data_IF_782619387586
#
_entry.id   IF_782619387586
#
_cell.length_a   1.000
_cell.length_b   1.000
_cell.length_c   1.000
_cell.angle_alpha   90.00
_cell.angle_beta   90.00
_cell.angle_gamma   90.00
#
_symmetry.space_group_name_H-M   'P 1'
#
loop_
_entity.id
_entity.type
_entity.pdbx_description
1 polymer ?
#
# COMPACT_ATOMS: atom_id res chain seq x y z
N UNK A 1 -40.48 26.24 -40.49
CA UNK A 1 -39.90 25.09 -39.63
C UNK A 1 -38.93 25.43 -38.72
N UNK A 2 -39.02 25.41 -37.55
CA UNK A 2 -38.48 26.11 -35.87
C UNK A 2 -38.20 24.75 -35.70
N UNK A 3 -36.47 24.69 -35.50
CA UNK A 3 -35.57 23.86 -34.78
C UNK A 3 -35.26 23.85 -33.51
N UNK A 4 -36.70 23.36 -32.39
CA UNK A 4 -36.22 23.59 -30.82
C UNK A 4 -34.35 22.78 -30.82
N UNK A 5 -33.76 23.58 -30.52
CA UNK A 5 -32.31 23.05 -29.93
C UNK A 5 -32.76 22.53 -28.42
N UNK A 6 -32.63 21.15 -28.60
CA UNK A 6 -32.50 20.21 -27.06
C UNK A 6 -31.71 20.13 -26.63
N UNK A 7 -31.64 21.66 -25.60
CA UNK A 7 -30.27 22.12 -24.42
C UNK A 7 -30.13 20.44 -23.11
N UNK A 8 -29.20 19.57 -23.78
CA UNK A 8 -29.16 18.38 -22.75
C UNK A 8 -28.68 18.84 -21.56
N UNK A 9 -29.68 18.19 -20.96
CA UNK A 9 -29.32 18.51 -18.92
C UNK A 9 -28.14 17.63 -18.53
N UNK A 10 -26.99 17.46 -19.91
CA UNK A 10 -26.05 16.57 -19.40
C UNK A 10 -25.46 17.10 -18.44
N UNK A 11 -24.79 18.70 -18.36
CA UNK A 11 -23.92 19.41 -17.43
C UNK A 11 -24.10 19.44 -16.33
N UNK A 12 -24.97 19.75 -15.26
CA UNK A 12 -25.65 19.52 -14.18
C UNK A 12 -25.22 18.20 -13.08
N UNK A 13 -25.34 17.77 -13.71
CA UNK A 13 -25.02 15.81 -13.12
C UNK A 13 -23.32 15.81 -13.13
N UNK A 14 -22.56 15.84 -14.12
CA UNK A 14 -21.58 15.94 -14.02
C UNK A 14 -20.74 16.92 -12.88
N UNK A 15 -21.08 17.79 -12.93
CA UNK A 15 -20.59 18.84 -12.13
C UNK A 15 -21.41 18.75 -10.81
N UNK A 16 -22.16 18.03 -10.43
CA UNK A 16 -22.36 17.68 -8.94
C UNK A 16 -21.42 16.16 -8.74
N UNK A 17 -21.45 15.30 -9.81
CA UNK A 17 -20.33 14.01 -8.91
C UNK A 17 -19.43 14.57 -8.92
N UNK A 18 -18.80 15.48 -9.99
CA UNK A 18 -17.49 15.69 -9.50
C UNK A 18 -17.00 16.80 -7.98
N UNK A 19 -18.56 17.93 -7.78
CA UNK A 19 -18.21 18.12 -6.57
C UNK A 19 -18.44 17.16 -5.15
N UNK A 20 -19.33 16.29 -5.56
CA UNK A 20 -18.96 15.08 -4.28
C UNK A 20 -18.17 14.47 -4.34
N UNK A 21 -17.31 14.34 -5.13
CA UNK A 21 -16.05 13.81 -5.13
C UNK A 21 -14.86 14.56 -4.72
N UNK A 22 -15.04 16.07 -5.03
CA UNK A 22 -13.82 16.85 -4.46
C UNK A 22 -14.07 16.77 -2.75
N UNK A 23 -15.65 17.19 -2.54
CA UNK A 23 -16.17 17.22 -1.15
C UNK A 23 -15.68 15.62 -0.03
N UNK A 24 -15.72 14.83 -1.14
CA UNK A 24 -15.44 13.34 -0.09
C UNK A 24 -13.92 13.31 -0.26
N UNK A 25 -12.72 13.73 -1.10
CA UNK A 25 -11.78 13.81 -0.57
C UNK A 25 -11.02 14.47 0.17
N UNK A 26 -12.06 15.79 0.38
CA UNK A 26 -11.47 17.17 1.59
C UNK A 26 -11.61 16.09 2.83
N UNK A 27 -13.02 15.49 2.89
CA UNK A 27 -13.37 14.45 3.70
C UNK A 27 -12.19 13.85 4.51
N UNK A 28 -12.12 13.14 3.60
CA UNK A 28 -10.92 11.61 3.91
C UNK A 28 -9.54 12.39 4.07
N UNK A 29 -9.15 13.48 3.51
CA UNK A 29 -7.94 14.29 3.81
C UNK A 29 -8.46 14.98 5.48
N UNK A 30 -9.72 15.55 6.01
CA UNK A 30 -9.92 15.87 7.45
C UNK A 30 -9.47 14.50 8.43
N UNK A 31 -10.35 13.53 7.96
CA UNK A 31 -10.24 11.98 8.82
C UNK A 31 -8.83 12.11 8.89
N UNK A 32 -8.04 11.64 7.73
CA UNK A 32 -6.61 11.36 7.60
C UNK A 32 -5.69 12.57 9.04
N UNK A 33 -6.18 13.57 9.10
CA UNK A 33 -5.30 14.45 10.08
C UNK A 33 -6.17 14.86 11.45
N UNK A 34 -6.82 14.32 11.27
CA UNK A 34 -7.52 13.83 12.97
C UNK A 34 -7.14 12.77 13.74
N UNK A 35 -6.91 11.77 12.52
CA UNK A 35 -6.08 10.13 12.75
C UNK A 35 -4.78 10.02 13.04
N UNK A 36 -3.86 11.32 12.17
CA UNK A 36 -2.71 11.47 12.43
C UNK A 36 -2.25 12.48 14.24
N UNK A 37 -3.34 13.14 14.29
CA UNK A 37 -2.86 13.99 15.78
C UNK A 37 -3.67 12.66 16.93
N UNK A 38 -4.42 11.42 16.29
CA UNK A 38 -4.64 10.95 17.22
C UNK A 38 -3.90 9.70 17.42
N UNK A 39 -3.28 9.44 16.75
CA UNK A 39 -2.07 8.54 16.81
C UNK A 39 -0.50 9.18 17.30
N UNK A 40 -0.56 10.64 17.48
CA UNK A 40 0.32 10.73 18.15
C UNK A 40 0.16 10.71 19.71
N UNK A 41 -1.09 11.17 20.31
CA UNK A 41 -2.11 11.25 21.54
C UNK A 41 -1.57 9.77 22.15
N UNK A 42 -2.16 8.92 21.39
CA UNK A 42 -2.09 7.40 21.83
C UNK A 42 -1.32 6.55 21.36
N UNK A 43 -1.33 5.57 22.82
CA UNK A 43 -0.09 4.75 22.60
C UNK A 43 0.10 4.06 23.57
N UNK A 44 1.40 3.05 24.29
CA UNK A 44 1.41 2.37 25.91
C UNK A 44 1.15 3.08 26.79
N UNK A 45 1.44 4.68 26.33
CA UNK A 45 1.01 5.61 27.56
C UNK A 45 0.51 7.13 26.83
N UNK A 46 -0.48 7.27 27.55
CA UNK A 46 -1.75 7.88 26.78
C UNK A 46 -0.79 9.87 26.94
N UNK A 47 -0.54 10.68 26.20
CA UNK A 47 0.03 11.88 26.48
C UNK A 47 -1.64 12.64 25.93
N UNK A 48 -1.55 13.90 27.29
CA UNK A 48 -2.36 14.59 26.67
C UNK A 48 -2.40 15.88 25.19
N UNK A 49 -3.22 16.17 24.97
CA UNK A 49 -3.00 17.10 23.78
C UNK A 49 -2.06 18.29 23.67
N UNK A 50 -2.21 18.75 24.85
CA UNK A 50 -0.50 19.72 25.73
C UNK A 50 0.98 19.08 25.75
N UNK A 51 0.94 18.28 25.98
CA UNK A 51 2.09 16.99 25.94
C UNK A 51 2.73 16.52 24.68
N UNK A 52 1.44 16.44 23.63
CA UNK A 52 2.08 16.22 22.40
C UNK A 52 2.20 17.29 21.79
N UNK A 53 1.71 18.71 22.09
CA UNK A 53 1.87 19.77 21.35
C UNK A 53 3.51 20.45 22.05
N UNK A 54 3.57 19.94 23.52
CA UNK A 54 5.04 20.15 23.48
C UNK A 54 6.27 19.23 23.14
N UNK A 55 6.15 18.10 23.14
CA UNK A 55 6.75 17.55 22.59
C UNK A 55 7.28 17.31 21.02
N UNK A 56 6.12 17.87 20.13
CA UNK A 56 6.69 18.85 18.91
C UNK A 56 7.48 19.74 18.78
N UNK A 57 7.01 20.85 19.82
CA UNK A 57 7.64 22.32 19.63
C UNK A 57 8.40 22.82 20.82
N UNK A 58 8.33 22.64 22.18
CA UNK A 58 8.95 22.96 23.06
C UNK A 58 10.38 22.74 23.14
N UNK A 59 11.15 23.71 23.32
CA UNK A 59 12.86 23.68 23.04
C UNK A 59 12.96 22.51 24.15
N UNK A 60 14.06 22.17 23.79
CA UNK A 60 15.03 21.36 24.73
C UNK A 60 15.13 22.18 26.37
N UNK A 61 14.38 21.32 27.58
CA UNK A 61 14.07 21.91 29.13
C UNK A 61 15.02 21.15 29.51
N UNK A 62 15.54 21.72 30.68
CA UNK A 62 16.27 20.71 31.88
C UNK A 62 15.37 19.51 32.71
N UNK A 63 13.97 19.84 32.86
CA UNK A 63 13.06 18.84 32.95
C UNK A 63 12.86 17.75 32.39
N UNK A 64 13.60 16.46 32.85
CA UNK A 64 13.38 15.34 32.73
C UNK A 64 12.16 14.67 31.72
N UNK A 65 10.81 15.19 32.66
CA UNK A 65 9.63 14.44 32.33
C UNK A 65 9.26 15.03 30.71
N UNK A 66 9.69 16.35 30.80
CA UNK A 66 9.65 17.06 29.34
C UNK A 66 10.47 16.63 28.18
N UNK A 67 11.43 15.91 28.42
CA UNK A 67 12.67 15.62 27.61
C UNK A 67 12.48 14.09 27.26
N UNK A 68 11.08 13.20 28.27
CA UNK A 68 11.06 12.00 27.86
C UNK A 68 10.08 12.09 26.94
N UNK A 69 9.34 13.23 27.04
CA UNK A 69 7.68 13.57 26.43
C UNK A 69 8.20 13.43 25.01
N UNK A 70 9.02 14.37 24.42
CA UNK A 70 9.79 14.83 23.44
C UNK A 70 10.29 13.91 22.85
N UNK A 71 11.16 12.84 23.56
CA UNK A 71 11.80 11.70 22.95
C UNK A 71 10.83 10.46 22.42
N UNK A 72 9.63 10.14 23.42
CA UNK A 72 8.90 9.68 22.75
C UNK A 72 7.60 10.09 21.32
N UNK A 73 7.62 11.60 21.89
CA UNK A 73 6.84 12.28 20.22
C UNK A 73 7.81 12.13 19.11
N UNK A 74 8.96 12.68 19.04
CA UNK A 74 9.70 13.20 18.08
C UNK A 74 10.76 11.76 17.14
N UNK A 75 10.68 10.15 18.46
CA UNK A 75 11.65 9.51 17.65
C UNK A 75 10.67 8.61 17.56
N UNK A 76 9.31 7.81 18.70
CA UNK A 76 8.67 7.05 18.29
C UNK A 76 7.63 7.09 17.40
N UNK A 77 6.56 8.37 17.78
CA UNK A 77 5.15 8.32 17.36
C UNK A 77 5.20 9.32 15.86
N UNK A 78 6.16 10.04 15.68
CA UNK A 78 6.36 11.01 14.83
C UNK A 78 6.50 9.71 13.32
N UNK A 79 7.79 9.23 13.06
CA UNK A 79 8.09 8.50 12.67
C UNK A 79 7.01 7.64 12.29
N UNK A 80 6.70 6.57 13.14
CA UNK A 80 5.59 5.90 13.20
C UNK A 80 4.28 6.05 12.28
N UNK A 81 3.83 7.43 12.67
CA UNK A 81 2.39 7.99 11.78
C UNK A 81 3.36 8.44 10.58
N UNK A 82 4.16 8.92 10.23
CA UNK A 82 4.59 9.01 9.00
C UNK A 82 4.69 8.22 8.02
N UNK A 83 5.28 6.66 8.70
CA UNK A 83 5.44 5.68 7.75
C UNK A 83 4.29 5.10 7.31
N UNK A 84 3.13 5.04 8.78
CA UNK A 84 1.85 4.60 8.14
C UNK A 84 0.77 5.02 7.13
N UNK A 85 1.38 6.30 7.34
CA UNK A 85 0.56 7.23 5.95
C UNK A 85 0.93 6.85 4.96
N UNK A 86 2.87 7.25 4.63
CA UNK A 86 3.27 6.84 3.82
C UNK A 86 3.19 5.44 2.63
N UNK A 87 2.90 4.39 3.88
CA UNK A 87 3.21 3.20 3.28
C UNK A 87 1.48 3.05 3.25
N UNK A 88 0.53 3.83 3.79
CA UNK A 88 -0.58 3.32 3.24
C UNK A 88 -1.36 3.72 2.01
N UNK A 89 -0.86 4.97 1.92
CA UNK A 89 -0.76 5.47 0.69
C UNK A 89 0.03 4.62 -0.58
N UNK A 90 1.05 4.16 -0.43
CA UNK A 90 1.79 3.38 -1.37
C UNK A 90 0.93 1.85 -1.22
N UNK A 91 0.53 1.21 -0.72
CA UNK A 91 0.04 -0.04 -0.69
C UNK A 91 -1.83 0.63 -1.24
N UNK A 92 -2.05 1.33 -1.03
CA UNK A 92 -3.62 1.79 -1.39
C UNK A 92 -3.77 2.26 -2.97
N UNK A 93 -2.62 2.68 -3.49
CA UNK A 93 -2.42 3.10 -4.86
C UNK A 93 -1.81 1.98 -5.69
N UNK A 94 -0.80 0.66 -4.85
CA UNK A 94 -0.55 -0.08 -5.66
C UNK A 94 -1.92 -0.67 -5.96
N UNK A 95 -2.81 -1.25 -4.56
CA UNK A 95 -3.98 -1.97 -5.54
C UNK A 95 -4.76 -1.74 -6.00
N UNK A 96 -5.23 -0.36 -5.99
CA UNK A 96 -5.78 0.09 -7.16
C UNK A 96 -5.17 -0.45 -8.88
N UNK A 97 -3.89 -0.25 -8.76
CA UNK A 97 -2.90 -0.23 -9.96
C UNK A 97 -3.56 -1.72 -10.54
N UNK A 98 -3.17 -2.50 -9.57
CA UNK A 98 -2.75 -4.55 -9.67
C UNK A 98 -4.38 -4.60 -9.96
N UNK A 99 -5.65 -4.23 -10.04
CA UNK A 99 -7.06 -4.64 -9.85
C UNK A 99 -7.02 -4.29 -11.26
N UNK A 100 -6.94 -3.08 -11.72
CA UNK A 100 -7.07 -2.27 -13.10
C UNK A 100 -5.98 -2.99 -14.00
N UNK A 101 -4.61 -2.88 -13.75
CA UNK A 101 -3.74 -4.03 -15.14
C UNK A 101 -4.17 -5.30 -15.12
N UNK A 102 -4.68 -5.92 -14.09
CA UNK A 102 -5.31 -7.11 -14.00
C UNK A 102 -6.37 -7.78 -14.58
N UNK A 103 -7.69 -6.83 -14.50
CA UNK A 103 -8.60 -6.85 -14.58
C UNK A 103 -10.02 -8.10 -13.60
N UNK A 104 -8.70 -7.98 -12.63
CA UNK A 104 -8.92 -8.65 -11.33
C UNK A 104 -9.57 -7.18 -10.41
N UNK A 105 -11.03 -7.24 -9.73
CA UNK A 105 -11.03 -6.80 -8.47
C UNK A 105 -10.89 -7.23 -7.68
N UNK A 106 -10.14 -8.52 -7.54
CA UNK A 106 -9.75 -9.24 -6.00
C UNK A 106 -8.17 -9.56 -6.24
N UNK A 107 -7.63 -8.67 -6.91
CA UNK A 107 -5.80 -8.52 -7.50
C UNK A 107 -5.62 -7.99 -6.02
N UNK A 108 -4.29 -8.72 -5.57
CA UNK A 108 -3.70 -7.68 -4.69
C UNK A 108 -1.98 -7.84 -4.88
N UNK A 109 -1.43 -6.86 -4.33
CA UNK A 109 0.50 -6.50 -5.40
C UNK A 109 0.86 -7.91 -4.96
N UNK A 110 0.90 -8.61 -3.73
CA UNK A 110 1.33 -10.07 -3.59
C UNK A 110 1.52 -10.49 -4.76
N UNK A 111 0.37 -10.53 -5.90
CA UNK A 111 0.36 -10.91 -6.70
C UNK A 111 1.86 -10.89 -8.12
N UNK A 112 2.30 -9.79 -7.80
CA UNK A 112 3.83 -9.73 -8.22
C UNK A 112 4.57 -10.33 -7.74
N UNK A 113 4.36 -11.71 -6.63
CA UNK A 113 5.59 -12.00 -5.96
C UNK A 113 6.43 -11.23 -5.18
N UNK A 114 6.08 -9.98 -4.69
CA UNK A 114 7.00 -8.46 -4.32
C UNK A 114 7.32 -9.12 -3.28
N UNK A 115 6.04 -9.32 -2.14
CA UNK A 115 6.33 -9.79 -0.79
C UNK A 115 7.57 -10.60 -0.79
N UNK A 116 7.26 -11.99 -1.50
CA UNK A 116 8.28 -13.00 -1.07
C UNK A 116 9.12 -12.89 -1.89
N UNK A 117 9.68 -11.62 -2.30
CA UNK A 117 11.01 -11.38 -3.16
C UNK A 117 11.38 -10.72 -1.72
N UNK A 118 10.98 -9.59 -1.34
CA UNK A 118 11.07 -9.29 -0.46
C UNK A 118 11.35 -10.41 1.35
N UNK A 119 10.67 -11.03 1.29
CA UNK A 119 10.96 -12.47 2.74
C UNK A 119 12.07 -12.68 2.41
N UNK A 120 11.91 -13.47 1.23
CA UNK A 120 13.31 -14.38 0.91
C UNK A 120 15.00 -13.69 0.99
N UNK A 121 14.74 -12.13 0.40
CA UNK A 121 16.39 -11.28 0.48
C UNK A 121 16.52 -10.73 2.09
N UNK A 122 15.07 -10.55 2.80
CA UNK A 122 15.32 -10.24 4.24
C UNK A 122 15.97 -11.89 5.03
N UNK A 123 15.22 -12.92 4.93
CA UNK A 123 15.75 -13.75 5.54
C UNK A 123 17.62 -14.37 5.48
N UNK A 124 17.57 -14.16 3.63
CA UNK A 124 19.27 -14.23 3.42
C UNK A 124 19.89 -13.32 3.79
N UNK A 125 19.33 -11.71 3.93
CA UNK A 125 20.25 -11.21 4.42
C UNK A 125 20.89 -11.39 6.10
N UNK A 126 19.84 -11.69 6.70
CA UNK A 126 19.82 -12.14 8.16
C UNK A 126 20.73 -13.91 8.27
N UNK A 127 20.73 -14.43 7.36
CA UNK A 127 21.39 -15.86 7.57
C UNK A 127 22.52 -15.50 6.88
N UNK A 128 22.99 -14.89 6.31
CA UNK A 128 24.33 -15.05 5.02
C UNK A 128 25.04 -13.78 5.30
N UNK A 129 24.89 -12.29 5.70
CA UNK A 129 25.16 -11.42 5.86
C UNK A 129 25.23 -10.90 7.21
N UNK A 130 24.64 -11.94 8.14
CA UNK A 130 24.26 -11.42 9.51
C UNK A 130 23.72 -10.07 9.95
N UNK A 131 22.61 -9.44 9.24
CA UNK A 131 21.95 -8.45 9.13
C UNK A 131 21.11 -8.32 10.70
N UNK A 132 21.19 -7.15 11.04
CA UNK A 132 20.71 -7.12 12.59
C UNK A 132 19.64 -5.81 13.00
N UNK A 133 19.53 -4.75 12.22
CA UNK A 133 18.80 -3.25 11.91
C UNK A 133 17.84 -3.55 10.51
N UNK A 134 17.36 -2.97 11.08
CA UNK A 134 15.72 -2.67 10.01
C UNK A 134 16.38 -1.74 8.76
N UNK A 135 17.67 -0.89 8.48
CA UNK A 135 18.20 0.08 8.23
C UNK A 135 19.18 -0.86 7.03
N UNK A 136 19.77 -2.24 7.69
CA UNK A 136 20.35 -3.16 6.66
C UNK A 136 19.65 -3.99 5.80
N UNK A 137 18.53 -4.27 6.30
CA UNK A 137 17.61 -5.45 5.66
C UNK A 137 16.52 -4.79 4.76
N UNK A 138 16.13 -3.61 5.16
CA UNK A 138 14.92 -2.71 3.78
C UNK A 138 15.70 -2.68 2.63
N UNK A 139 17.26 -2.52 2.25
CA UNK A 139 17.52 -2.60 0.93
C UNK A 139 17.45 -3.93 0.46
N UNK A 140 17.75 -4.87 1.04
CA UNK A 140 17.88 -5.90 0.60
C UNK A 140 16.07 -6.59 0.65
N UNK A 141 15.37 -5.96 1.40
CA UNK A 141 13.91 -6.68 0.74
C UNK A 141 13.14 -5.52 -0.19
N UNK A 142 14.07 -4.24 -0.39
CA UNK A 142 13.58 -3.62 -1.95
C UNK A 142 14.14 -4.57 -2.92
N UNK A 143 16.08 -4.91 -2.89
CA UNK A 143 16.03 -5.23 -4.11
C UNK A 143 15.42 -6.56 -4.69
N UNK A 144 14.56 -7.48 -3.33
CA UNK A 144 14.42 -8.83 -3.44
C UNK A 144 12.76 -8.63 -4.24
N UNK A 145 12.12 -7.62 -3.76
CA UNK A 145 10.87 -6.68 -4.10
C UNK A 145 10.70 -6.54 -5.98
N UNK A 146 12.16 -5.84 -5.96
CA UNK A 146 12.06 -5.45 -7.81
C UNK A 146 12.55 -6.62 -8.13
N UNK A 147 13.58 -7.68 -7.97
CA UNK A 147 13.83 -8.75 -8.74
C UNK A 147 12.30 -9.89 -8.92
N UNK A 148 12.03 -10.00 -7.51
CA UNK A 148 10.66 -10.79 -8.31
C UNK A 148 9.58 -10.65 -8.91
N UNK A 149 9.46 -8.97 -8.67
CA UNK A 149 9.01 -8.39 -9.84
C UNK A 149 9.26 -8.32 -11.60
N UNK A 150 10.33 -8.18 -11.28
CA UNK A 150 10.95 -8.02 -12.96
C UNK A 150 11.20 -9.63 -12.94
N UNK A 151 10.81 -10.67 -12.06
CA UNK A 151 11.21 -12.03 -12.91
C UNK A 151 9.58 -12.38 -13.13
N UNK A 152 8.71 -11.90 -12.59
CA UNK A 152 6.90 -12.36 -12.62
C UNK A 152 7.08 -11.56 -14.39
N UNK A 153 7.56 -10.12 -14.37
CA UNK A 153 7.06 -9.35 -15.18
C UNK A 153 7.91 -10.26 -16.53
N UNK A 154 8.87 -10.30 -16.66
CA UNK A 154 9.97 -11.49 -17.64
C UNK A 154 8.70 -12.56 -17.95
N UNK A 155 8.56 -13.36 -17.16
CA UNK A 155 7.97 -14.80 -17.42
C UNK A 155 6.12 -14.84 -17.98
N UNK A 156 5.76 -13.43 -17.32
CA UNK A 156 4.52 -13.29 -18.18
C UNK A 156 4.64 -12.99 -19.40
N UNK A 157 6.07 -12.46 -19.63
CA UNK A 157 6.05 -11.50 -21.48
C UNK A 157 6.58 -12.95 -22.45
N UNK A 158 6.62 -13.81 -21.89
CA UNK A 158 7.35 -15.23 -23.00
C UNK A 158 6.02 -16.03 -23.07
N UNK A 159 5.87 -16.30 -24.63
CA UNK A 159 5.06 -17.26 -24.81
C UNK A 159 4.15 -16.96 -26.02
N UNK A 160 3.12 -17.73 -26.38
CA UNK A 160 1.40 -16.93 -26.69
C UNK A 160 0.99 -16.65 -26.20
N UNK A 161 0.75 -16.39 -24.81
CA UNK A 161 0.28 -15.41 -24.03
C UNK A 161 0.54 -14.43 -22.98
N UNK A 162 1.62 -13.91 -23.94
CA UNK A 162 2.91 -12.72 -23.19
C UNK A 162 1.70 -11.37 -23.08
N UNK A 163 1.87 -10.83 -22.35
CA UNK A 163 0.83 -9.79 -21.81
C UNK A 163 -0.25 -10.20 -21.23
N UNK A 164 -1.12 -11.36 -20.86
CA UNK A 164 -2.26 -12.04 -20.91
C UNK A 164 -2.23 -11.08 -19.12
N UNK A 165 -3.15 -11.12 -18.43
CA UNK A 165 -3.39 -11.36 -16.75
C UNK A 165 -3.20 -12.17 -16.57
N UNK A 166 -3.89 -12.94 -17.01
CA UNK A 166 -3.80 -14.75 -16.36
C UNK A 166 -2.15 -15.35 -16.38
N UNK A 167 -1.82 -15.08 -17.32
CA UNK A 167 -0.50 -15.36 -17.56
C UNK A 167 0.72 -14.66 -16.32
N UNK A 168 0.30 -13.24 -15.76
CA UNK A 168 0.88 -12.62 -14.99
C UNK A 168 0.99 -13.20 -13.49
N UNK A 169 -0.93 -13.09 -13.15
CA UNK A 169 -1.54 -14.08 -12.14
C UNK A 169 -0.42 -15.39 -11.75
N UNK A 170 -0.39 -16.63 -12.64
CA UNK A 170 0.62 -17.58 -12.60
C UNK A 170 1.75 -17.45 -12.15
N UNK A 171 2.39 -16.75 -13.08
CA UNK A 171 3.51 -16.67 -12.71
C UNK A 171 4.20 -15.51 -11.80
N UNK A 172 3.07 -15.09 -11.27
CA UNK A 172 3.35 -14.33 -9.58
C UNK A 172 3.15 -15.68 -8.79
N UNK A 173 2.31 -15.92 -8.86
CA UNK A 173 2.06 -17.09 -7.71
C UNK A 173 2.96 -18.46 -7.74
N UNK A 174 3.69 -18.82 -9.12
CA UNK A 174 4.86 -19.67 -8.87
C UNK A 174 5.67 -18.90 -7.97
N UNK A 175 6.47 -18.07 -8.65
CA UNK A 175 7.24 -17.38 -8.25
C UNK A 175 7.10 -17.30 -6.71
N UNK A 176 6.01 -16.63 -5.86
CA UNK A 176 5.72 -16.92 -4.77
C UNK A 176 6.12 -17.90 -4.14
N UNK A 177 5.14 -18.98 -4.42
CA UNK A 177 5.33 -20.28 -3.60
C UNK A 177 6.93 -20.94 -4.01
N UNK A 178 7.57 -20.67 -4.75
CA UNK A 178 9.20 -20.73 -4.72
C UNK A 178 10.08 -20.34 -3.79
N UNK A 179 9.99 -18.77 -3.92
CA UNK A 179 10.77 -17.98 -3.08
C UNK A 179 9.95 -18.32 -1.49
N UNK A 180 8.34 -18.82 -0.95
CA UNK A 180 7.96 -19.16 0.01
C UNK A 180 8.91 -20.32 0.68
N UNK A 181 8.93 -21.38 0.00
CA UNK A 181 9.86 -22.58 -0.13
C UNK A 181 11.33 -22.23 0.43
N UNK A 182 11.79 -21.23 -0.16
CA UNK A 182 13.19 -21.13 0.03
C UNK A 182 13.46 -20.05 1.04
N UNK A 183 12.25 -19.31 1.35
CA UNK A 183 12.69 -18.74 2.45
C UNK A 183 12.48 -19.44 3.78
N UNK A 184 11.56 -19.98 3.35
CA UNK A 184 11.25 -21.23 4.99
C UNK A 184 12.28 -22.68 5.47
N UNK A 185 12.91 -22.78 3.88
CA UNK A 185 14.21 -23.49 4.19
C UNK A 185 15.24 -22.88 5.23
N UNK A 186 15.46 -21.82 4.51
CA UNK A 186 16.32 -20.64 4.92
C UNK A 186 15.94 -20.33 6.74
N UNK A 187 14.90 -19.95 7.33
CA UNK A 187 14.36 -20.05 8.31
C UNK A 187 14.50 -21.08 9.12
N UNK A 188 14.21 -22.24 8.54
CA UNK A 188 14.30 -23.28 9.57
C UNK A 188 15.81 -23.97 10.02
N UNK A 189 16.55 -23.44 9.17
CA UNK A 189 17.96 -23.86 9.51
C UNK A 189 18.80 -23.00 10.53
N UNK A 190 17.83 -21.42 10.92
CA UNK A 190 18.66 -20.18 11.47
C UNK A 190 17.71 -20.41 12.93
N UNK A 191 17.65 -20.44 14.08
CA UNK A 191 16.83 -19.92 14.99
C UNK A 191 16.39 -18.49 14.60
N UNK A 192 17.74 -17.63 14.82
CA UNK A 192 17.65 -16.31 14.57
C UNK A 192 16.65 -15.47 13.00
N UNK A 193 17.22 -16.49 12.00
CA UNK A 193 16.36 -15.79 11.18
C UNK A 193 14.74 -16.17 11.23
N UNK A 194 14.16 -17.08 11.99
CA UNK A 194 13.03 -18.14 11.82
C UNK A 194 12.47 -16.43 13.00
N UNK A 195 12.58 -16.15 13.95
CA UNK A 195 12.09 -15.63 14.65
C UNK A 195 12.05 -13.67 13.97
N UNK A 196 13.19 -13.37 13.38
CA UNK A 196 13.22 -12.22 12.28
C UNK A 196 12.24 -12.56 11.52
N UNK A 197 12.30 -13.08 10.98
CA UNK A 197 11.05 -13.81 9.73
C UNK A 197 9.42 -12.94 10.55
N UNK A 198 9.40 -14.23 11.48
CA UNK A 198 8.21 -14.17 12.28
C UNK A 198 7.47 -12.80 12.32
N UNK A 199 8.32 -11.87 13.12
CA UNK A 199 8.06 -10.40 13.62
C UNK A 199 8.00 -9.61 12.39
N UNK A 200 9.07 -10.01 10.93
CA UNK A 200 8.95 -9.21 10.06
C UNK A 200 7.94 -9.07 9.05
N UNK A 201 7.20 -10.36 8.86
CA UNK A 201 5.71 -11.28 8.80
C UNK A 201 4.68 -10.51 9.28
N UNK A 202 4.94 -10.40 10.14
CA UNK A 202 3.47 -9.42 11.06
C UNK A 202 3.41 -8.42 10.56
N UNK A 203 3.85 -7.49 9.81
CA UNK A 203 4.10 -6.00 9.15
C UNK A 203 3.55 -5.24 9.96
N UNK A 204 4.82 -4.25 10.49
CA UNK A 204 4.58 -3.40 11.31
C UNK A 204 5.24 -2.21 11.21
N UNK A 205 4.94 -0.80 11.60
CA UNK A 205 5.05 0.61 11.27
C UNK A 205 5.59 0.83 12.32
N UNK A 206 6.13 0.02 13.75
CA UNK A 206 7.09 0.54 14.78
C UNK A 206 8.22 0.54 14.43
N UNK A 207 8.97 0.75 15.57
CA UNK A 207 10.27 0.77 15.29
C UNK A 207 11.23 1.24 14.22
N UNK A 208 11.04 1.69 13.10
CA UNK A 208 11.81 2.75 11.57
C UNK A 208 11.97 4.27 12.13
N UNK A 209 12.59 4.36 11.58
CA UNK A 209 13.43 6.00 12.18
C UNK A 209 13.26 6.31 10.06
N UNK A 210 13.49 7.72 10.93
CA UNK A 210 13.77 8.99 9.25
C UNK A 210 14.85 8.52 8.52
N UNK A 211 15.70 7.29 9.27
CA UNK A 211 17.04 7.12 7.98
C UNK A 211 16.20 6.34 7.19
N UNK A 212 15.22 5.57 7.37
CA UNK A 212 14.85 4.29 6.66
C UNK A 212 13.63 5.19 6.05
N UNK A 213 12.63 6.13 6.28
CA UNK A 213 11.28 6.76 5.80
C UNK A 213 11.92 7.66 5.19
N UNK A 214 13.03 8.06 4.88
CA UNK A 214 13.19 8.80 4.22
C UNK A 214 13.67 8.56 2.74
N UNK A 215 14.40 7.91 2.58
CA UNK A 215 14.71 7.12 1.60
C UNK A 215 13.76 6.36 0.53
N UNK A 216 13.14 5.85 1.10
CA UNK A 216 12.11 4.73 1.19
C UNK A 216 10.94 5.74 0.43
N UNK A 217 10.42 6.98 0.92
CA UNK A 217 9.53 8.29 0.52
C UNK A 217 10.08 8.69 -1.07
N UNK A 218 11.19 8.47 -1.20
CA UNK A 218 11.48 8.90 -2.06
C UNK A 218 11.04 7.70 -3.43
N UNK A 219 11.06 6.38 -3.27
CA UNK A 219 10.59 5.06 -4.31
C UNK A 219 9.24 5.51 -4.32
N UNK A 220 8.51 5.40 -3.08
CA UNK A 220 7.23 5.40 -3.36
C UNK A 220 6.67 7.66 -3.92
N UNK A 221 7.30 8.52 -3.58
CA UNK A 221 7.16 9.34 -4.71
C UNK A 221 7.32 9.14 -5.71
N UNK A 222 8.19 8.81 -6.52
CA UNK A 222 8.38 8.24 -7.90
C UNK A 222 7.20 6.63 -8.07
N UNK A 223 7.01 6.09 -7.27
CA UNK A 223 5.94 5.01 -7.88
C UNK A 223 4.75 5.87 -8.05
N UNK A 224 4.09 6.90 -7.37
CA UNK A 224 3.46 7.61 -7.05
C UNK A 224 2.62 8.41 -8.36
N UNK A 225 4.02 8.83 -9.40
CA UNK A 225 4.56 9.93 -10.24
C UNK A 225 3.55 9.29 -10.95
N UNK A 226 4.65 7.61 -11.27
CA UNK A 226 4.34 6.70 -12.46
C UNK A 226 2.95 6.07 -12.42
N UNK A 227 2.80 6.29 -11.13
CA UNK A 227 1.27 6.03 -11.35
C UNK A 227 0.42 6.91 -11.94
N UNK A 228 0.53 8.20 -11.56
CA UNK A 228 -0.57 9.52 -11.77
C UNK A 228 -0.62 9.63 -13.40
N UNK A 229 0.85 9.20 -14.25
CA UNK A 229 0.64 9.41 -15.56
C UNK A 229 -0.05 8.04 -16.46
N UNK A 230 0.24 7.04 -15.36
CA UNK A 230 -0.50 6.12 -16.11
C UNK A 230 -2.43 5.74 -16.08
N UNK A 231 -2.65 6.36 -15.32
CA UNK A 231 -4.06 6.85 -15.19
C UNK A 231 -5.04 7.45 -16.42
N UNK A 232 -4.69 7.74 -17.08
CA UNK A 232 -5.53 7.99 -18.43
C UNK A 232 -5.50 7.06 -19.25
N UNK A 233 -4.04 5.87 -19.66
CA UNK A 233 -4.21 5.31 -20.32
C UNK A 233 -4.96 3.65 -19.88
N UNK A 234 -4.66 3.80 -18.36
CA UNK A 234 -5.47 2.66 -17.71
C UNK A 234 -6.87 2.52 -17.51
N UNK A 235 -7.60 3.68 -18.07
CA UNK A 235 -8.87 4.37 -18.09
C UNK A 235 -9.47 3.74 -19.64
N UNK A 236 -8.36 3.57 -19.94
CA UNK A 236 -8.77 3.31 -21.62
C UNK A 236 -8.70 1.97 -21.80
N UNK A 237 -7.55 1.31 -21.21
CA UNK A 237 -7.09 -0.54 -21.33
C UNK A 237 -8.74 -1.12 -20.40
N UNK A 238 -9.44 -0.45 -19.44
CA UNK A 238 -10.26 -0.73 -18.95
C UNK A 238 -11.85 -1.54 -20.24
N UNK A 239 -11.94 -0.32 -21.09
CA UNK A 239 -12.52 -0.73 -22.89
C UNK A 239 -12.16 -1.84 -23.29
N UNK A 240 -11.08 -2.57 -22.65
CA UNK A 240 -10.40 -3.72 -23.50
C UNK A 240 -9.06 -3.49 -24.30
N UNK A 241 -8.06 -4.02 -25.21
CA UNK A 241 -6.99 -3.93 -25.42
C UNK A 241 -6.89 -3.41 -27.08
N UNK A 242 -7.78 -3.75 -27.75
CA UNK A 242 -7.83 -3.24 -29.32
C UNK A 242 -8.68 -2.08 -29.44
N UNK A 243 -9.75 -1.71 -27.99
CA UNK A 243 -10.02 -0.63 -28.19
C UNK A 243 -8.87 0.53 -27.58
N UNK A 244 -8.69 0.08 -26.76
CA UNK A 244 -7.09 0.98 -25.98
C UNK A 244 -6.04 1.18 -27.51
N UNK A 245 -5.81 0.31 -27.73
CA UNK A 245 -5.00 0.25 -29.25
C UNK A 245 -5.78 1.20 -30.43
N UNK A 246 -6.67 1.21 -30.76
CA UNK A 246 -7.51 2.00 -31.73
C UNK A 246 -7.55 3.54 -31.28
N UNK A 247 -7.05 3.39 -29.88
CA UNK A 247 -7.16 5.03 -29.40
C UNK A 247 -5.76 5.88 -29.03
N UNK A 248 -4.75 4.69 -29.57
CA UNK A 248 -3.58 4.99 -29.62
C UNK A 248 -2.62 4.60 -28.87
N UNK A 249 -2.92 3.78 -27.68
CA UNK A 249 -2.58 3.86 -26.66
C UNK A 249 -0.78 2.80 -26.62
N UNK A 250 0.21 2.84 -26.56
CA UNK A 250 0.63 2.10 -26.20
C UNK A 250 1.00 0.88 -25.17
N UNK A 251 0.17 -0.62 -25.29
CA UNK A 251 -0.11 -0.95 -24.28
C UNK A 251 1.16 -1.88 -23.91
N UNK A 252 2.09 -1.78 -23.90
CA UNK A 252 3.24 -2.54 -23.83
C UNK A 252 3.76 -1.93 -22.60
N UNK A 253 4.24 -0.23 -22.97
CA UNK A 253 4.67 0.34 -22.36
C UNK A 253 4.01 1.07 -20.96
N UNK A 254 2.20 1.20 -21.61
CA UNK A 254 1.36 1.51 -20.15
C UNK A 254 1.44 -0.04 -19.34
N UNK A 255 1.63 -1.07 -19.49
CA UNK A 255 1.73 -1.93 -18.97
C UNK A 255 3.35 -2.21 -18.07
N UNK A 256 4.00 -1.90 -18.46
CA UNK A 256 5.31 -1.72 -17.98
C UNK A 256 5.59 -0.41 -16.90
N UNK A 257 4.89 0.55 -17.20
CA UNK A 257 5.14 1.60 -16.02
C UNK A 257 4.30 1.20 -15.39
N UNK A 258 3.35 0.83 -15.28
CA UNK A 258 2.44 0.58 -14.48
C UNK A 258 2.87 -0.32 -13.69
N UNK A 259 3.49 -1.92 -13.90
CA UNK A 259 3.98 -2.75 -12.74
C UNK A 259 5.35 -1.71 -12.55
N UNK A 260 6.42 -1.12 -13.02
CA UNK A 260 7.36 -0.55 -12.20
C UNK A 260 6.35 0.08 -11.45
N UNK A 261 5.24 1.09 -11.75
CA UNK A 261 5.17 1.99 -10.24
C UNK A 261 4.50 1.15 -9.55
N UNK A 262 3.60 -0.17 -9.28
CA UNK A 262 3.16 -0.97 -8.62
C UNK A 262 4.33 -1.80 -8.01
N UNK A 263 5.44 -2.12 -8.44
CA UNK A 263 6.90 -2.40 -7.63
C UNK A 263 7.14 -1.42 -6.70
N UNK A 264 7.47 -0.39 -6.82
CA UNK A 264 7.71 0.81 -6.57
C UNK A 264 7.10 1.13 -5.61
N UNK A 265 5.90 0.83 -5.43
CA UNK A 265 4.61 1.58 -4.25
C UNK A 265 5.33 0.05 -3.19
N UNK A 266 4.46 -1.03 -3.52
CA UNK A 266 4.32 -1.68 -2.66
C UNK A 266 6.02 -2.66 -2.35
N UNK A 267 7.07 -2.58 -3.58
CA UNK A 267 8.12 -3.28 -2.76
C UNK A 267 8.65 -1.83 -1.83
N UNK A 268 8.24 -0.60 -1.83
CA UNK A 268 8.74 0.15 -0.84
C UNK A 268 8.47 -0.12 0.55
N UNK A 269 7.08 0.00 0.65
CA UNK A 269 6.46 -0.25 1.53
C UNK A 269 6.59 -1.46 2.50
N UNK A 270 6.66 -2.22 1.33
CA UNK A 270 7.44 -3.75 2.18
C UNK A 270 7.71 -3.96 2.71
N UNK A 271 9.35 -3.13 2.02
CA UNK A 271 10.52 -3.19 2.50
C UNK A 271 10.60 -2.41 3.91
N UNK A 272 9.84 -1.79 4.06
CA UNK A 272 10.07 -0.91 5.44
C UNK A 272 9.01 -1.17 6.57
N UNK A 273 7.87 -1.90 5.94
CA UNK A 273 7.04 -2.38 7.12
C UNK A 273 6.58 -3.85 6.88
N UNK A 274 7.37 -4.45 6.29
CA UNK A 274 7.02 -5.82 6.36
C UNK A 274 5.52 -5.95 5.10
N UNK A 275 5.33 -7.20 4.78
CA UNK A 275 4.13 -7.47 4.10
C UNK A 275 2.95 -7.25 4.72
N UNK A 276 2.05 -6.41 4.35
CA UNK A 276 0.93 -6.18 4.83
C UNK A 276 -0.44 -6.20 3.62
N UNK A 277 -0.74 -7.82 4.10
CA UNK A 277 -1.78 -8.18 3.01
C UNK A 277 -3.68 -7.27 3.30
N UNK A 278 -4.52 -7.59 2.15
CA UNK A 278 -5.65 -7.28 2.20
C UNK A 278 -5.70 -6.00 2.14
N UNK A 279 -4.91 -4.95 2.31
CA UNK A 279 -5.20 -3.54 2.13
C UNK A 279 -5.39 -2.73 1.21
N UNK A 280 -4.64 -2.96 0.22
CA UNK A 280 -4.64 -2.37 -1.04
C UNK A 280 -5.90 -2.76 -1.94
N UNK A 281 -6.17 -4.72 -1.62
CA UNK A 281 -7.29 -4.81 -2.08
C UNK A 281 -8.98 -4.58 -1.44
N UNK A 282 -8.76 -4.11 -0.21
CA UNK A 282 -9.71 -4.00 0.45
C UNK A 282 -10.39 -2.26 0.12
N UNK A 283 -9.37 -1.03 -0.13
CA UNK A 283 -9.50 0.51 0.16
C UNK A 283 -9.76 0.80 -1.71
N UNK A 284 -8.88 -0.31 -2.47
CA UNK A 284 -9.37 0.00 -3.46
C UNK A 284 -10.89 -0.49 -4.16
N UNK A 285 -11.57 -1.46 -3.77
CA UNK A 285 -12.33 -1.65 -3.95
C UNK A 285 -13.56 -0.63 -3.16
N UNK A 286 -13.36 -0.14 -2.00
CA UNK A 286 -14.42 0.66 -1.13
C UNK A 286 -14.23 1.93 -2.20
N UNK A 287 -13.08 2.59 -2.74
CA UNK A 287 -12.68 3.63 -3.17
C UNK A 287 -13.66 3.69 -4.70
N UNK A 288 -13.69 2.08 -5.31
CA UNK A 288 -14.23 2.17 -6.84
C UNK A 288 -15.76 2.04 -6.47
N UNK A 289 -16.44 1.82 -5.34
CA UNK A 289 -17.67 2.20 -5.06
C UNK A 289 -18.02 3.77 -4.82
N UNK A 290 -17.00 4.42 -3.86
CA UNK A 290 -17.10 6.04 -3.26
C UNK A 290 -16.97 6.58 -4.99
N UNK A 291 -16.44 6.26 -6.06
CA UNK A 291 -15.79 7.21 -7.21
C UNK A 291 -16.47 6.54 -8.61
N UNK A 292 -16.20 5.42 -8.55
CA UNK A 292 -16.89 5.11 -9.81
C UNK A 292 -15.78 4.10 -10.20
N UNK A 293 -15.55 4.34 -11.66
CA UNK A 293 -14.49 2.90 -11.96
C UNK A 293 -13.47 4.19 -12.95
N UNK A 294 -13.70 5.27 -12.95
CA UNK A 294 -12.98 6.43 -13.14
C UNK A 294 -11.60 6.70 -12.33
N UNK A 295 -10.28 5.58 -12.78
CA UNK A 295 -9.01 6.14 -12.51
C UNK A 295 -8.47 7.11 -11.71
N UNK A 296 -8.87 8.21 -12.55
CA UNK A 296 -8.50 9.63 -11.92
C UNK A 296 -8.89 10.21 -10.47
N UNK A 297 -10.12 9.19 -9.99
CA UNK A 297 -10.43 9.48 -9.18
C UNK A 297 -10.15 8.23 -7.94
N UNK A 298 -10.71 7.46 -8.81
CA UNK A 298 -10.42 6.04 -7.96
C UNK A 298 -8.48 5.63 -7.09
N UNK A 299 -7.73 6.22 -7.61
CA UNK A 299 -6.38 6.16 -7.45
C UNK A 299 -5.90 6.90 -6.26
N UNK A 300 -6.64 8.56 -6.15
CA UNK A 300 -6.16 9.26 -4.90
C UNK A 300 -7.03 9.56 -3.88
N UNK A 301 -8.03 8.64 -3.93
CA UNK A 301 -9.38 7.79 -3.26
C UNK A 301 -8.81 6.49 -2.36
N UNK A 302 -7.64 5.81 -3.25
CA UNK A 302 -7.41 4.36 -2.84
C UNK A 302 -6.48 4.85 -1.77
N UNK A 303 -5.43 5.87 -2.21
CA UNK A 303 -4.18 6.65 -0.91
C UNK A 303 -4.62 6.57 -0.35
N UNK A 304 -5.55 7.65 -0.27
CA UNK A 304 -6.05 8.54 1.07
C UNK A 304 -6.64 7.30 2.33
N UNK A 305 -7.50 6.59 1.50
CA UNK A 305 -8.24 5.43 2.34
C UNK A 305 -7.32 4.16 2.40
N UNK A 306 -6.21 4.17 1.96
CA UNK A 306 -5.17 2.88 2.45
C UNK A 306 -4.07 3.88 3.75
N UNK A 307 -3.81 5.16 3.76
CA UNK A 307 -3.07 5.95 4.91
C UNK A 307 -4.31 6.00 6.22
N UNK A 308 -5.92 6.48 5.87
CA UNK A 308 -6.61 6.39 7.13
C UNK A 308 -6.95 4.76 7.53
N UNK A 309 -6.85 3.54 6.67
CA UNK A 309 -7.10 2.00 7.27
C UNK A 309 -5.78 2.09 8.30
N UNK A 310 -4.79 2.52 7.19
CA UNK A 310 -3.45 1.93 8.19
C UNK A 310 -3.46 2.21 9.04
N UNK A 311 -3.30 3.20 9.35
CA UNK A 311 -3.27 4.87 11.12
C UNK A 311 -4.41 4.22 11.45
N UNK A 312 -5.29 3.62 11.35
CA UNK A 312 -6.66 3.12 12.35
C UNK A 312 -6.04 2.24 13.07
N UNK A 313 -5.84 1.30 12.30
CA UNK A 313 -5.49 -0.14 12.07
C UNK A 313 -4.48 -0.30 12.95
N UNK A 314 -3.05 1.26 13.14
CA UNK A 314 -2.37 0.83 13.85
C UNK A 314 -2.73 1.38 15.28
N UNK A 315 -3.39 2.64 15.47
CA UNK A 315 -4.61 3.00 16.26
C UNK A 315 -4.72 1.90 17.49
N UNK A 316 -5.71 0.95 16.44
CA UNK A 316 -6.19 -0.03 17.00
C UNK A 316 -5.53 -1.19 17.09
N UNK A 317 -4.36 -1.73 17.31
CA UNK A 317 -3.38 -2.52 17.67
C UNK A 317 -2.81 -1.96 18.69
N UNK A 318 -2.66 -0.79 19.18
CA UNK A 318 -1.86 -0.24 20.49
C UNK A 318 -2.87 -0.24 21.16
N UNK A 319 -4.20 0.11 21.31
CA UNK A 319 -5.09 -0.08 22.63
C UNK A 319 -5.52 -1.63 22.75
N UNK A 320 -5.71 -2.57 21.71
CA UNK A 320 -6.62 -3.67 22.48
C UNK A 320 -5.55 -4.91 23.35
N UNK A 321 -4.55 -4.92 23.49
CA UNK A 321 -3.25 -5.64 23.60
C UNK A 321 -2.18 -4.86 24.73
N UNK A 322 -3.06 -4.08 25.70
CA UNK A 322 -2.01 -3.53 26.88
C UNK A 322 -1.81 -4.27 27.46
N UNK A 323 -0.45 -4.08 28.62
CA UNK A 323 0.51 -3.62 27.77
C UNK A 323 1.29 -3.60 26.49
N UNK A 324 0.86 -4.60 25.85
CA UNK A 324 1.92 -5.04 24.46
C UNK A 324 0.93 -4.39 23.35
N UNK A 325 1.43 -4.54 21.74
CA UNK A 325 1.10 -3.89 20.79
C UNK A 325 0.97 -5.29 19.69
N UNK A 326 -0.36 -4.66 19.20
CA UNK A 326 -0.47 -5.84 17.56
C UNK A 326 -0.34 -5.08 16.73
N UNK A 327 0.55 -5.50 15.85
CA UNK A 327 1.02 -5.31 14.43
C UNK A 327 0.06 -4.72 13.46
N UNK A 328 0.05 -3.47 13.02
CA UNK A 328 -1.32 -3.13 12.33
C UNK A 328 -1.57 -4.00 10.95
N UNK A 329 -0.51 -4.88 10.26
CA UNK A 329 -0.42 -5.84 9.56
C UNK A 329 -1.30 -7.17 9.92
N UNK A 330 -1.54 -7.64 10.98
CA UNK A 330 -2.23 -8.43 11.55
C UNK A 330 -3.39 -7.89 11.64
N UNK A 331 -3.64 -6.68 12.64
CA UNK A 331 -4.99 -6.00 12.52
C UNK A 331 -6.03 -5.98 11.38
N UNK A 332 -5.18 -5.39 10.31
CA UNK A 332 -5.62 -5.47 8.86
C UNK A 332 -6.25 -6.80 8.42
N UNK A 333 -5.27 -7.29 8.10
CA UNK A 333 -5.45 -9.02 7.80
C UNK A 333 -6.52 -9.70 8.79
N UNK A 334 -7.00 -9.28 9.61
CA UNK A 334 -8.35 -9.31 10.99
C UNK A 334 -9.55 -8.46 9.79
N UNK A 335 -9.35 -7.48 9.69
CA UNK A 335 -10.46 -6.63 9.10
C UNK A 335 -10.87 -7.31 7.76
N UNK A 336 -9.70 -7.52 6.96
CA UNK A 336 -9.78 -7.93 5.26
C UNK A 336 -10.45 -9.08 5.17
N UNK A 337 -9.80 -9.90 5.98
CA UNK A 337 -10.24 -11.66 5.73
C UNK A 337 -11.96 -11.69 5.66
N UNK A 338 -12.72 -10.96 6.90
CA UNK A 338 -13.95 -11.52 6.55
C UNK A 338 -14.32 -9.93 5.37
N UNK A 339 -13.94 -9.27 5.54
CA UNK A 339 -13.93 -8.71 4.46
C UNK A 339 -14.36 -8.83 3.07
N UNK A 340 -13.30 -9.95 2.77
CA UNK A 340 -13.18 -10.34 1.31
C UNK A 340 -14.15 -11.46 1.40
N UNK A 341 -14.40 -12.00 2.24
CA UNK A 341 -15.30 -13.70 2.52
C UNK A 341 -16.56 -12.88 2.37
N UNK A 342 -17.38 -11.74 3.13
CA UNK A 342 -18.59 -11.17 2.26
C UNK A 342 -18.60 -10.89 1.07
N UNK A 343 -17.71 -10.46 0.49
CA UNK A 343 -17.49 -9.92 -0.71
C UNK A 343 -17.63 -10.71 -1.81
N UNK A 344 -17.12 -12.22 -1.56
CA UNK A 344 -17.10 -13.16 -2.63
C UNK A 344 -18.46 -14.01 -2.42
N UNK A 345 -19.01 -14.06 -1.48
CA UNK A 345 -20.34 -14.51 -0.75
C UNK A 345 -21.50 -13.50 -1.32
N UNK A 346 -21.58 -12.20 -1.56
CA UNK A 346 -22.40 -11.53 -2.24
C UNK A 346 -22.76 -11.05 -3.75
N UNK A 347 -21.37 -12.13 -4.39
CA UNK A 347 -21.33 -12.35 -5.99
C UNK A 347 -21.54 -11.05 -6.42
N UNK A 348 -21.13 -9.83 -6.04
CA UNK A 348 -21.41 -8.86 -6.58
C UNK A 348 -19.52 -8.66 -7.31
N UNK A 349 -19.31 -9.24 -7.91
CA UNK A 349 -18.25 -9.30 -9.21
C UNK A 349 -19.09 -8.55 -9.88
N UNK A 350 -19.17 -7.81 -10.02
CA UNK A 350 -19.93 -6.57 -11.38
C UNK A 350 -18.27 -6.95 -12.32
N UNK A 351 -17.99 -7.22 -13.61
CA UNK A 351 -17.37 -7.50 -14.08
C UNK A 351 -17.02 -5.83 -14.79
N UNK A 352 -16.42 -5.05 -14.57
CA UNK A 352 -16.18 -3.90 -14.99
C UNK A 352 -16.02 -3.86 -16.52
#
# INVERSE_FOLDING_TARGET
MSTTAVERPASRGATEARRRRVVGLGALVAVLMVGAVASLAVGARALSPAEVWQGLFAAPDPDRRLTEIRLIVQTVRVPRTVLAIVAGVALGIGGALIQGYTRNPIADTGLLGVNSGASFAVVTGIAVFGFTSPFQYVWFAFLGAAAAGVVVFGLSSIGRGAGNPLTLALAGQGVTVFLAAMTTAIALSDLKSLNALRFWNAGSVAGVGFDVIGPVSVFIAAGVVLALITLPSLNLLDLGDDVARGLGVNIALSRTVGIVAITLLAGAATAACGPIAFLGLMVAHVARHLTGPDYRWLVPYAGLLGAVVLLVCDIVGRLVVRPGELDPGVVVALLGAPFFAALVRRGKFRSA
#
